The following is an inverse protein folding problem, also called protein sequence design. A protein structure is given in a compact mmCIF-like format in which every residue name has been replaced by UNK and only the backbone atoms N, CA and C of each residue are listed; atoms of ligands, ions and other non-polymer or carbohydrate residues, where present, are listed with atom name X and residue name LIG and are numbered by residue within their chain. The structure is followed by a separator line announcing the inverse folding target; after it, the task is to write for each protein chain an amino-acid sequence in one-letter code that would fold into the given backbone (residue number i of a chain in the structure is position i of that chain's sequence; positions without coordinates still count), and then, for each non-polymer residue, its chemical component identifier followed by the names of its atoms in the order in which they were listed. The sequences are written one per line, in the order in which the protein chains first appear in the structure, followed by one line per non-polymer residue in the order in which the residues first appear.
data_IF_517737442571
#
_entry.id   IF_517737442571
#
_cell.length_a   1.000
_cell.length_b   1.000
_cell.length_c   1.000
_cell.angle_alpha   90.00
_cell.angle_beta   90.00
_cell.angle_gamma   90.00
#
_symmetry.space_group_name_H-M   'P 1'
#
loop_
_entity.id
_entity.type
_entity.pdbx_description
1 polymer ?
#
# COMPACT_ATOMS: atom_id res chain seq x y z
N UNK A 1 74.42 0.80 -43.69
CA UNK A 1 73.71 -0.36 -43.78
C UNK A 1 73.19 -0.85 -42.43
N UNK A 2 72.23 -0.94 -42.52
CA UNK A 2 71.78 -2.04 -41.62
C UNK A 2 71.66 -1.72 -39.86
N UNK A 3 70.70 -1.58 -38.92
CA UNK A 3 69.39 -2.17 -38.36
C UNK A 3 69.71 -2.93 -36.96
N UNK A 4 69.49 -2.82 -35.87
CA UNK A 4 68.85 -3.76 -34.94
C UNK A 4 69.51 -3.81 -33.64
N UNK A 5 68.15 -2.73 -32.95
CA UNK A 5 68.06 -2.46 -31.53
C UNK A 5 66.87 -2.53 -31.16
N UNK A 6 66.43 -4.57 -31.31
CA UNK A 6 64.70 -4.42 -30.40
C UNK A 6 64.59 -3.62 -28.95
N UNK A 7 63.90 -3.22 -28.81
CA UNK A 7 63.57 -2.63 -27.51
C UNK A 7 62.07 -2.52 -27.20
N UNK A 8 61.73 -3.54 -26.01
CA UNK A 8 60.42 -3.91 -25.78
C UNK A 8 59.64 -2.41 -25.43
N UNK A 9 58.32 -2.32 -25.73
CA UNK A 9 57.29 -1.23 -25.29
C UNK A 9 56.87 -2.27 -23.63
N UNK A 10 57.42 -1.52 -22.63
CA UNK A 10 56.42 -1.69 -21.60
C UNK A 10 55.46 -1.27 -21.61
N UNK A 11 53.98 -1.60 -21.66
CA UNK A 11 52.41 -1.28 -21.77
C UNK A 11 52.30 -0.72 -19.94
N UNK A 12 52.96 -0.06 -19.46
CA UNK A 12 52.44 0.95 -18.17
C UNK A 12 50.87 1.15 -18.22
N UNK A 13 50.00 0.09 -17.96
CA UNK A 13 48.88 0.23 -17.37
C UNK A 13 48.60 0.78 -16.01
N UNK A 14 48.35 1.62 -16.54
CA UNK A 14 48.18 2.51 -15.58
C UNK A 14 46.23 2.41 -14.32
N UNK A 15 47.17 1.67 -13.68
CA UNK A 15 45.50 1.09 -12.71
C UNK A 15 45.42 2.90 -12.59
N UNK A 16 43.67 3.07 -12.41
CA UNK A 16 42.87 3.96 -11.90
C UNK A 16 42.69 3.24 -10.43
N UNK A 17 43.61 3.50 -10.02
CA UNK A 17 42.92 3.52 -8.13
C UNK A 17 41.84 4.10 -7.73
N UNK A 18 40.63 3.76 -8.43
CA UNK A 18 39.21 4.50 -7.88
C UNK A 18 39.79 4.16 -6.26
N UNK A 19 39.87 5.84 -5.74
CA UNK A 19 39.62 5.82 -4.22
C UNK A 19 38.73 6.01 -3.68
N UNK A 20 38.59 4.45 -2.75
CA UNK A 20 37.65 3.73 -2.41
C UNK A 20 36.77 5.25 -1.44
N UNK A 21 35.22 4.90 -1.92
CA UNK A 21 34.17 5.45 -0.86
C UNK A 21 34.06 4.63 0.19
N UNK A 22 35.01 4.81 1.39
CA UNK A 22 35.13 4.13 2.70
C UNK A 22 33.91 4.94 3.70
N UNK A 23 32.59 4.79 2.88
CA UNK A 23 31.19 4.95 3.60
C UNK A 23 30.24 4.42 3.50
N UNK A 24 30.25 3.08 2.99
CA UNK A 24 28.73 2.05 3.00
C UNK A 24 28.94 1.07 3.84
N UNK A 25 29.61 1.03 5.13
CA UNK A 25 29.84 -0.30 5.53
C UNK A 25 29.00 -0.70 6.44
N UNK A 26 27.38 -1.24 5.93
CA UNK A 26 26.29 -2.38 6.02
C UNK A 26 26.38 -3.36 5.17
N UNK A 27 26.78 -4.58 5.68
CA UNK A 27 27.06 -5.42 4.33
C UNK A 27 25.48 -5.61 4.26
N UNK A 28 25.01 -6.21 2.71
CA UNK A 28 23.84 -6.81 2.48
C UNK A 28 23.43 -7.96 3.53
N UNK A 29 24.42 -9.10 3.83
CA UNK A 29 23.60 -10.02 4.92
C UNK A 29 23.24 -9.43 6.53
N UNK A 30 23.79 -8.28 6.74
CA UNK A 30 23.36 -7.14 7.88
C UNK A 30 22.41 -6.70 7.75
N UNK A 31 21.91 -6.21 6.61
CA UNK A 31 20.81 -5.36 6.23
C UNK A 31 19.30 -6.34 6.03
N UNK A 32 19.91 -7.08 4.87
CA UNK A 32 18.00 -7.96 4.30
C UNK A 32 18.17 -9.36 5.50
N UNK A 33 16.87 -9.17 5.97
CA UNK A 33 16.90 -10.27 6.90
C UNK A 33 16.92 -11.82 5.79
N UNK A 34 17.09 -13.04 6.65
CA UNK A 34 17.43 -13.86 6.10
C UNK A 34 15.80 -14.23 4.99
N UNK A 35 14.74 -14.35 5.72
CA UNK A 35 13.80 -14.54 4.81
C UNK A 35 13.16 -13.42 3.62
N UNK A 36 14.15 -12.74 3.79
CA UNK A 36 14.08 -11.66 2.74
C UNK A 36 15.04 -12.51 1.52
N UNK A 37 16.24 -12.79 2.06
CA UNK A 37 17.31 -12.76 0.78
C UNK A 37 16.86 -13.48 -0.65
N UNK A 38 16.13 -14.29 -0.41
CA UNK A 38 15.19 -15.02 -1.92
C UNK A 38 14.41 -13.78 -2.77
N UNK A 39 14.00 -12.78 -2.54
CA UNK A 39 13.33 -11.99 -3.16
C UNK A 39 13.89 -10.67 -3.30
N UNK A 40 14.80 -10.34 -1.88
CA UNK A 40 15.79 -8.93 -2.32
C UNK A 40 17.05 -9.64 -2.50
N UNK A 41 17.29 -9.40 -3.67
CA UNK A 41 19.35 -9.92 -4.49
C UNK A 41 20.22 -8.88 -3.65
N UNK A 42 21.45 -9.26 -3.34
CA UNK A 42 22.75 -8.35 -2.95
C UNK A 42 22.53 -7.10 -4.31
N UNK A 43 22.51 -7.28 -5.44
CA UNK A 43 22.29 -6.39 -6.49
C UNK A 43 21.49 -5.68 -6.61
N UNK A 44 19.95 -5.89 -6.10
CA UNK A 44 19.14 -5.24 -6.23
C UNK A 44 19.08 -4.39 -5.18
N UNK A 45 19.29 -4.21 -3.79
CA UNK A 45 19.58 -3.69 -2.65
C UNK A 45 20.97 -2.61 -2.76
N UNK A 46 22.13 -3.22 -3.33
CA UNK A 46 22.50 -2.31 -3.85
C UNK A 46 22.89 -1.06 -4.79
N UNK A 47 21.92 -1.23 -5.60
CA UNK A 47 20.87 -0.35 -6.58
C UNK A 47 20.13 0.39 -5.99
N UNK A 48 19.12 -0.27 -5.06
CA UNK A 48 18.50 1.05 -4.43
C UNK A 48 18.78 1.97 -3.55
N UNK A 49 20.47 1.34 -3.15
CA UNK A 49 21.36 1.82 -1.74
C UNK A 49 21.92 3.41 -2.81
N UNK A 50 22.27 2.80 -4.21
CA UNK A 50 23.05 4.17 -4.84
C UNK A 50 21.34 5.35 -5.72
N UNK A 51 20.31 4.39 -5.70
CA UNK A 51 19.45 5.39 -6.28
C UNK A 51 19.24 6.28 -5.22
N UNK A 52 19.48 5.72 -4.05
CA UNK A 52 19.39 7.45 -2.67
C UNK A 52 20.23 8.10 -2.47
N UNK A 53 21.73 7.42 -3.01
CA UNK A 53 22.55 8.26 -2.10
C UNK A 53 22.75 9.91 -2.59
N UNK A 54 22.17 10.53 -3.55
CA UNK A 54 21.80 12.00 -3.63
C UNK A 54 21.42 12.42 -2.37
N UNK A 55 20.54 12.08 -1.86
CA UNK A 55 20.00 12.97 -0.78
C UNK A 55 19.99 12.46 0.10
N UNK A 56 21.31 11.18 0.07
CA UNK A 56 21.65 11.01 1.60
C UNK A 56 22.32 11.68 1.98
N UNK A 57 23.61 12.14 0.86
CA UNK A 57 24.42 12.72 0.80
C UNK A 57 24.80 14.14 0.67
N UNK A 58 23.24 14.78 0.45
CA UNK A 58 22.74 16.13 0.70
C UNK A 58 22.47 16.56 2.22
N UNK A 59 22.54 15.20 3.07
CA UNK A 59 22.39 15.66 4.69
C UNK A 59 20.84 15.25 4.76
N UNK A 60 19.78 15.60 3.68
CA UNK A 60 17.94 15.63 3.60
C UNK A 60 17.49 14.52 3.80
N UNK A 61 18.09 13.18 3.84
CA UNK A 61 17.86 12.26 4.08
C UNK A 61 18.42 11.03 5.22
N UNK A 62 17.69 10.40 6.04
CA UNK A 62 18.30 9.60 6.93
C UNK A 62 19.15 8.46 6.23
N UNK A 63 20.73 8.13 6.79
CA UNK A 63 21.16 6.68 5.91
C UNK A 63 20.45 5.83 6.58
N UNK A 64 20.53 5.35 7.76
CA UNK A 64 19.34 3.98 8.05
C UNK A 64 17.99 3.97 7.10
N UNK A 65 17.15 4.71 7.16
CA UNK A 65 15.93 4.82 6.75
C UNK A 65 15.97 4.54 5.31
N UNK A 66 17.44 4.87 4.05
CA UNK A 66 17.92 4.66 3.18
C UNK A 66 18.33 3.22 3.20
N UNK A 67 18.64 2.43 3.71
CA UNK A 67 18.98 1.24 4.12
C UNK A 67 18.25 0.28 3.92
N UNK A 68 16.83 0.92 5.00
CA UNK A 68 15.94 -0.32 5.49
C UNK A 68 15.26 -0.17 4.40
N UNK A 69 15.10 0.74 3.17
CA UNK A 69 14.16 0.88 1.76
C UNK A 69 15.09 0.02 0.65
N UNK A 70 16.48 0.07 0.72
CA UNK A 70 16.81 -1.21 0.07
C UNK A 70 16.91 -2.45 0.80
N UNK A 71 16.61 -2.94 1.67
CA UNK A 71 16.53 -3.93 2.22
C UNK A 71 14.69 -4.73 2.10
N UNK A 72 14.11 -3.43 1.19
CA UNK A 72 12.54 -3.79 0.90
C UNK A 72 12.14 -4.33 -0.10
N UNK A 73 11.58 -5.36 -0.48
CA UNK A 73 10.97 -5.94 -1.21
C UNK A 73 10.15 -4.55 -2.41
N UNK A 74 9.82 -3.88 -1.60
CA UNK A 74 9.08 -2.70 -2.42
C UNK A 74 10.17 -1.42 -2.48
N UNK A 75 11.46 -1.73 -2.49
CA UNK A 75 12.60 -0.48 -2.85
C UNK A 75 12.21 0.40 -3.72
N UNK A 76 11.74 -0.16 -4.66
CA UNK A 76 11.83 0.65 -6.15
C UNK A 76 10.52 1.67 -5.72
N UNK A 77 9.30 1.64 -5.37
CA UNK A 77 8.38 2.64 -4.90
C UNK A 77 8.88 3.36 -4.07
N UNK A 78 9.17 2.88 -3.23
CA UNK A 78 9.51 3.55 -2.38
C UNK A 78 10.51 4.54 -2.28
N UNK A 79 11.84 4.28 -3.11
CA UNK A 79 13.35 5.03 -3.43
C UNK A 79 12.34 6.26 -4.60
N UNK A 80 11.67 5.46 -5.30
CA UNK A 80 10.67 6.56 -6.07
C UNK A 80 10.49 8.16 -6.06
N UNK A 81 9.21 7.47 -4.46
CA UNK A 81 8.76 8.38 -3.64
C UNK A 81 9.55 9.36 -3.40
N UNK A 82 10.88 9.21 -2.54
CA UNK A 82 11.43 9.64 -2.03
C UNK A 82 12.36 10.56 -3.18
N UNK A 83 12.83 10.25 -4.02
CA UNK A 83 13.68 10.82 -4.86
C UNK A 83 12.73 11.84 -5.57
N UNK A 84 11.50 11.82 -6.06
CA UNK A 84 10.57 12.38 -6.59
C UNK A 84 10.43 13.67 -5.03
N UNK A 85 9.91 13.50 -4.14
CA UNK A 85 9.95 14.11 -2.91
C UNK A 85 11.20 15.50 -2.99
N UNK A 86 12.60 14.44 -3.02
CA UNK A 86 13.44 15.73 -2.51
C UNK A 86 14.23 16.25 -4.04
N UNK A 87 13.08 15.47 -4.95
CA UNK A 87 13.57 16.63 -6.23
C UNK A 87 12.93 18.20 -6.37
N UNK A 88 11.85 18.06 -5.88
CA UNK A 88 11.01 19.34 -6.12
C UNK A 88 10.28 19.82 -4.34
N UNK A 89 11.81 20.05 -3.65
CA UNK A 89 11.35 20.05 -2.18
C UNK A 89 10.40 21.04 -1.66
N UNK A 90 10.36 22.16 -2.58
CA UNK A 90 9.81 23.65 -2.32
C UNK A 90 8.49 23.14 -2.55
N UNK A 91 8.04 22.29 -3.38
CA UNK A 91 6.38 22.11 -3.64
C UNK A 91 6.07 20.92 -2.44
N UNK A 92 6.72 20.04 -2.42
CA UNK A 92 6.65 18.81 -1.60
C UNK A 92 6.59 18.55 -0.02
N UNK A 93 7.67 19.74 0.49
CA UNK A 93 7.41 20.27 1.45
C UNK A 93 6.65 21.24 1.77
N UNK A 94 5.73 22.08 0.76
CA UNK A 94 4.99 22.80 1.53
C UNK A 94 3.60 22.09 1.67
N UNK A 95 3.45 21.00 0.81
CA UNK A 95 2.26 20.48 0.44
C UNK A 95 2.24 19.52 1.85
N UNK A 96 3.61 18.44 2.30
CA UNK A 96 3.57 17.75 3.47
C UNK A 96 3.56 18.69 4.67
N UNK A 97 3.75 19.94 4.52
CA UNK A 97 3.81 20.76 5.54
C UNK A 97 1.90 21.00 5.97
N UNK A 98 1.28 21.71 5.00
CA UNK A 98 -0.40 21.90 4.84
C UNK A 98 -1.04 20.12 5.47
N UNK A 99 -0.60 19.65 5.04
CA UNK A 99 -1.01 17.71 5.59
C UNK A 99 -0.57 17.77 6.92
N UNK A 100 0.56 18.31 7.36
CA UNK A 100 0.71 17.88 8.64
C UNK A 100 -0.34 18.68 9.48
N UNK A 101 -0.56 20.17 9.33
CA UNK A 101 -0.93 20.77 9.80
C UNK A 101 -2.32 20.80 9.99
N UNK A 102 -2.87 19.91 9.53
CA UNK A 102 -4.38 19.57 9.20
C UNK A 102 -4.42 17.98 9.86
N UNK A 103 -3.85 17.33 10.56
CA UNK A 103 -3.92 16.25 11.49
C UNK A 103 -4.87 16.70 12.31
N UNK A 104 -5.82 15.56 12.76
CA UNK A 104 -7.06 15.23 13.53
C UNK A 104 -6.57 13.88 14.77
N UNK A 105 -6.40 14.21 16.22
CA UNK A 105 -6.64 13.03 16.55
C UNK A 105 -7.85 12.35 16.06
N UNK A 106 -7.66 11.06 16.07
CA UNK A 106 -8.80 9.81 16.25
C UNK A 106 -9.84 10.26 17.25
N UNK A 107 -11.23 9.34 16.96
CA UNK A 107 -12.16 9.74 18.29
C UNK A 107 -11.59 8.92 19.52
N UNK A 108 -12.33 9.77 20.66
CA UNK A 108 -11.62 9.60 21.80
C UNK A 108 -11.65 8.26 22.51
N UNK A 109 -12.65 7.15 21.53
CA UNK A 109 -12.58 5.45 21.81
C UNK A 109 -11.34 5.03 21.40
N UNK A 110 -10.51 5.82 20.82
CA UNK A 110 -9.58 4.87 19.84
C UNK A 110 -7.63 5.31 21.31
N UNK A 111 -8.47 6.16 22.24
CA UNK A 111 -7.19 6.78 23.65
C UNK A 111 -5.76 6.96 22.71
N UNK A 112 -5.93 7.56 21.66
CA UNK A 112 -4.65 7.85 20.40
C UNK A 112 -4.44 9.06 20.54
N UNK A 113 -3.63 9.53 19.78
CA UNK A 113 -3.04 11.11 19.43
C UNK A 113 -3.19 10.39 17.83
N UNK A 114 -2.71 11.57 16.93
CA UNK A 114 -2.95 11.36 15.26
C UNK A 114 -1.07 10.83 15.32
N UNK A 115 -1.26 8.84 14.48
CA UNK A 115 0.37 8.63 14.78
C UNK A 115 1.27 9.78 13.57
N UNK A 116 0.37 9.99 12.62
CA UNK A 116 1.16 10.84 11.75
C UNK A 116 1.46 12.38 11.76
N UNK A 117 1.06 12.75 12.72
CA UNK A 117 1.73 14.02 13.27
C UNK A 117 2.92 14.14 13.91
N UNK A 118 4.00 14.81 13.01
CA UNK A 118 5.28 15.08 13.51
C UNK A 118 5.68 16.43 14.27
N UNK A 119 5.84 16.42 15.30
CA UNK A 119 6.44 18.03 16.28
C UNK A 119 7.73 18.22 15.30
N UNK A 120 7.94 19.17 13.87
CA UNK A 120 8.98 19.54 14.10
C UNK A 120 9.00 21.35 13.36
N UNK A 121 9.40 21.82 13.53
CA UNK A 121 9.79 23.18 12.76
C UNK A 121 10.08 23.32 11.33
N UNK A 122 10.74 23.95 11.23
CA UNK A 122 11.90 23.99 9.32
C UNK A 122 12.29 22.70 8.80
N UNK A 123 11.26 21.66 9.55
CA UNK A 123 11.89 19.99 9.00
C UNK A 123 10.95 18.91 8.93
N UNK A 124 9.86 20.02 9.26
CA UNK A 124 7.97 18.97 9.42
C UNK A 124 8.67 18.05 8.05
N UNK A 125 8.53 18.25 7.08
CA UNK A 125 8.59 17.84 5.63
C UNK A 125 9.37 16.16 5.37
N UNK A 126 10.72 16.66 5.95
CA UNK A 126 11.50 15.80 6.47
C UNK A 126 11.77 14.44 7.49
N UNK A 127 10.72 15.33 8.05
CA UNK A 127 10.55 14.23 9.45
C UNK A 127 9.23 13.29 9.15
N UNK A 128 8.09 14.31 8.48
CA UNK A 128 6.88 13.30 7.88
C UNK A 128 6.83 12.58 6.51
N UNK A 129 8.40 12.65 5.77
CA UNK A 129 8.86 11.70 4.85
C UNK A 129 9.82 10.42 5.17
N UNK A 130 10.36 10.92 5.93
CA UNK A 130 10.68 10.00 7.05
C UNK A 130 9.63 8.95 7.65
N UNK A 131 8.45 9.65 8.28
CA UNK A 131 7.91 8.44 9.13
C UNK A 131 6.95 7.96 8.06
N UNK A 132 6.56 8.16 7.01
CA UNK A 132 5.66 7.72 5.50
C UNK A 132 6.42 6.29 4.69
N UNK A 133 7.68 6.43 4.72
CA UNK A 133 9.13 5.54 4.47
C UNK A 133 8.79 4.45 5.29
N UNK A 134 9.16 4.62 6.44
CA UNK A 134 9.50 3.62 7.51
C UNK A 134 8.23 2.71 7.68
N UNK A 135 6.87 3.59 7.60
CA UNK A 135 5.49 2.85 7.20
C UNK A 135 5.43 2.19 6.17
N UNK A 136 5.89 2.27 5.17
CA UNK A 136 5.72 1.73 4.21
C UNK A 136 6.76 0.51 3.29
N UNK A 137 8.13 0.62 4.47
CA UNK A 137 8.69 0.10 4.65
C UNK A 137 8.37 -1.51 5.41
N UNK A 138 7.77 -1.50 6.68
CA UNK A 138 7.50 -1.83 7.49
C UNK A 138 6.53 -2.86 6.72
N UNK A 139 5.36 -1.87 6.25
CA UNK A 139 3.87 -2.64 5.58
C UNK A 139 4.55 -3.92 4.47
N UNK A 140 5.85 -3.16 3.90
CA UNK A 140 5.78 -4.69 2.36
C UNK A 140 6.65 -5.87 2.64
N UNK A 141 6.99 -6.08 4.16
CA UNK A 141 7.61 -6.88 4.32
C UNK A 141 6.56 -8.03 5.63
N UNK A 142 5.53 -6.88 5.97
CA UNK A 142 4.54 -7.64 6.84
C UNK A 142 3.70 -8.87 6.98
N UNK A 143 3.57 -9.90 7.38
CA UNK A 143 3.17 -10.90 6.93
C UNK A 143 1.56 -11.03 7.95
N UNK A 144 0.39 -11.11 7.57
CA UNK A 144 -0.51 -11.28 8.46
C UNK A 144 -0.76 -12.74 9.18
N UNK A 145 -1.10 -12.16 10.81
CA UNK A 145 -1.40 -13.09 11.76
C UNK A 145 -2.27 -12.96 12.52
N UNK A 146 -2.19 -13.95 13.41
CA UNK A 146 -3.70 -14.06 14.36
C UNK A 146 -3.23 -13.88 15.35
N UNK A 147 -3.92 -12.95 16.36
CA UNK A 147 -3.68 -12.83 17.76
C UNK A 147 -4.90 -12.57 18.20
N UNK A 148 -4.74 -13.86 18.85
CA UNK A 148 -5.93 -14.25 19.70
C UNK A 148 -7.62 -14.45 19.17
N UNK A 149 -8.51 -13.49 19.40
CA UNK A 149 -9.71 -13.31 19.22
C UNK A 149 -9.99 -12.99 17.30
N UNK A 150 -8.74 -11.95 17.29
CA UNK A 150 -8.39 -11.04 16.32
C UNK A 150 -7.57 -11.27 15.16
N UNK A 151 -7.09 -11.26 14.14
CA UNK A 151 -6.33 -10.47 12.86
C UNK A 151 -5.56 -9.36 13.08
N UNK A 152 -4.04 -9.42 12.08
CA UNK A 152 -3.41 -8.35 12.65
C UNK A 152 -3.53 -7.63 10.80
N UNK A 153 -4.32 -8.32 9.80
CA UNK A 153 -4.43 -8.10 8.67
C UNK A 153 -4.54 -6.73 8.14
N UNK A 154 -5.36 -6.05 8.77
CA UNK A 154 -5.99 -4.40 8.58
C UNK A 154 -4.60 -3.45 9.27
N UNK A 155 -3.83 -4.00 10.25
CA UNK A 155 -3.13 -3.35 10.57
C UNK A 155 -2.55 -1.58 10.17
N UNK A 156 -1.79 -2.02 8.73
CA UNK A 156 -1.38 -0.94 8.16
C UNK A 156 -2.17 0.29 7.07
N UNK A 157 -2.97 -0.64 7.06
CA UNK A 157 -4.28 -0.15 6.31
C UNK A 157 -4.83 0.92 7.09
N UNK A 158 -5.00 0.22 8.43
CA UNK A 158 -6.12 1.36 9.70
C UNK A 158 -5.12 2.19 9.94
N UNK A 159 -3.78 1.89 10.00
CA UNK A 159 -2.92 3.07 10.76
C UNK A 159 -2.55 4.14 9.28
N UNK A 160 -2.58 3.55 8.10
CA UNK A 160 -2.42 4.71 7.21
C UNK A 160 -3.89 5.55 6.79
N UNK A 161 -5.36 4.82 7.50
CA UNK A 161 -6.46 5.65 7.30
C UNK A 161 -6.10 7.18 8.30
N UNK A 162 -5.31 7.50 8.83
CA UNK A 162 -5.24 8.41 10.23
C UNK A 162 -4.35 9.03 9.13
N UNK A 163 -3.97 9.04 8.34
CA UNK A 163 -2.92 10.29 7.81
C UNK A 163 -4.29 11.25 6.52
N UNK A 164 -5.36 10.73 6.62
CA UNK A 164 -6.14 11.14 5.44
C UNK A 164 -7.54 11.86 6.52
N UNK A 165 -7.43 11.09 7.53
CA UNK A 165 -8.64 11.13 8.47
C UNK A 165 -8.95 12.83 8.79
N UNK A 166 -10.32 13.28 8.13
CA UNK A 166 -10.54 14.73 8.46
C UNK A 166 -9.46 15.50 7.84
N UNK A 167 -8.68 15.30 7.33
CA UNK A 167 -7.81 15.91 6.66
C UNK A 167 -7.81 16.11 4.87
N UNK A 168 -8.48 17.20 4.57
CA UNK A 168 -8.90 17.45 3.43
C UNK A 168 -7.26 17.42 2.17
N UNK A 169 -6.48 18.44 2.89
CA UNK A 169 -5.01 18.18 2.17
C UNK A 169 -4.22 16.59 1.92
N UNK A 170 -4.55 16.02 3.41
CA UNK A 170 -4.22 14.47 2.85
C UNK A 170 -4.80 13.51 1.99
N UNK A 171 -6.21 13.69 2.54
CA UNK A 171 -7.18 13.20 1.14
C UNK A 171 -6.72 13.16 -0.43
N UNK A 172 -6.41 14.54 -0.52
CA UNK A 172 -6.67 15.07 -2.14
C UNK A 172 -5.24 14.66 -2.36
N UNK A 173 -4.16 14.98 -1.88
CA UNK A 173 -2.51 13.86 -2.16
C UNK A 173 -2.95 12.54 -2.00
N UNK A 174 -3.83 11.68 -1.39
CA UNK A 174 -3.84 10.31 -1.51
C UNK A 174 -4.52 9.97 -2.79
N UNK A 175 -5.20 11.05 -3.43
CA UNK A 175 -6.14 10.68 -4.52
C UNK A 175 -5.30 11.35 -6.13
N UNK A 176 -4.10 11.63 -5.70
CA UNK A 176 -3.43 12.14 -6.90
C UNK A 176 -3.91 13.40 -7.41
N UNK A 177 -4.25 14.58 -6.42
CA UNK A 177 -4.08 15.55 -6.84
C UNK A 177 -3.64 16.60 -5.55
N UNK A 178 -3.02 17.94 -5.98
CA UNK A 178 -2.06 18.94 -5.48
C UNK A 178 -3.19 19.90 -4.67
N UNK A 179 -3.09 18.93 -3.13
CA UNK A 179 -4.19 20.01 -2.32
C UNK A 179 -3.70 22.15 -2.08
N UNK A 180 -2.15 22.61 -2.87
CA UNK A 180 -1.99 23.54 -2.78
C UNK A 180 -2.62 24.41 -4.09
N UNK A 181 -3.03 23.91 -5.17
CA UNK A 181 -3.85 23.99 -6.49
C UNK A 181 -5.15 23.21 -6.96
N UNK A 182 -5.23 22.27 -6.66
CA UNK A 182 -6.30 21.56 -6.89
C UNK A 182 -5.73 20.71 -8.29
N UNK A 183 -5.25 21.21 -8.72
CA UNK A 183 -4.44 20.36 -10.07
C UNK A 183 -4.01 18.67 -9.78
N UNK A 184 -4.59 17.65 -11.20
CA UNK A 184 -3.73 16.49 -10.91
C UNK A 184 -2.31 16.52 -10.75
N UNK A 185 -1.95 15.66 -9.86
CA UNK A 185 -0.71 15.76 -9.39
C UNK A 185 -0.46 14.08 -9.03
N UNK A 186 -0.43 12.81 -9.71
CA UNK A 186 -0.26 11.63 -9.32
C UNK A 186 0.99 11.18 -8.70
N UNK A 187 1.78 12.01 -8.19
CA UNK A 187 2.96 11.62 -7.92
C UNK A 187 3.00 10.37 -6.44
N UNK A 188 1.83 10.66 -5.63
CA UNK A 188 2.16 9.92 -4.51
C UNK A 188 0.79 9.27 -4.70
N UNK A 189 -0.41 9.16 -5.70
CA UNK A 189 -1.38 7.81 -5.82
C UNK A 189 -0.61 6.60 -6.92
N UNK A 190 0.34 7.22 -7.47
CA UNK A 190 1.45 6.02 -8.59
C UNK A 190 2.53 5.54 -7.58
N UNK A 191 2.63 6.05 -6.39
CA UNK A 191 3.71 5.69 -5.81
C UNK A 191 2.88 4.66 -5.03
N UNK A 192 1.48 4.81 -4.40
CA UNK A 192 0.59 3.95 -3.56
C UNK A 192 0.15 2.71 -4.78
N UNK A 193 0.44 2.89 -6.13
CA UNK A 193 0.09 1.75 -7.02
C UNK A 193 1.08 0.61 -6.93
N UNK A 194 2.34 1.44 -7.25
CA UNK A 194 3.47 0.89 -7.43
C UNK A 194 3.64 -0.18 -6.00
N UNK A 195 3.59 0.93 -5.21
CA UNK A 195 4.01 -0.09 -3.93
C UNK A 195 2.65 -1.23 -3.88
N UNK A 196 1.60 -0.93 -4.01
CA UNK A 196 0.78 -2.05 -4.31
C UNK A 196 0.95 -3.12 -4.77
N UNK A 197 1.32 -3.44 -5.93
CA UNK A 197 1.95 -4.16 -6.77
C UNK A 197 2.88 -4.75 -6.60
N UNK A 198 4.09 -4.07 -6.01
CA UNK A 198 5.63 -4.69 -5.41
C UNK A 198 5.20 -5.35 -4.37
N UNK A 199 4.14 -4.71 -3.62
CA UNK A 199 4.03 -5.71 -1.87
C UNK A 199 2.69 -7.34 -2.71
N UNK A 200 2.17 -6.82 -3.63
CA UNK A 200 1.59 -8.30 -4.18
C UNK A 200 2.62 -9.23 -4.99
N UNK A 201 3.61 -8.71 -5.78
CA UNK A 201 4.50 -9.75 -6.41
C UNK A 201 5.41 -10.46 -4.75
N UNK A 202 5.52 -9.23 -3.70
CA UNK A 202 6.35 -10.26 -2.57
C UNK A 202 5.40 -11.25 -1.96
N UNK A 203 4.08 -11.15 -1.72
CA UNK A 203 2.89 -11.68 -1.44
C UNK A 203 2.63 -12.98 -2.10
N UNK A 204 3.38 -12.78 -3.55
CA UNK A 204 2.97 -13.92 -4.08
C UNK A 204 4.66 -15.12 -4.37
N UNK A 205 5.19 -14.69 -3.35
CA UNK A 205 6.55 -15.41 -3.09
C UNK A 205 6.33 -16.42 -2.15
N UNK A 206 6.90 -17.62 -1.88
CA UNK A 206 7.18 -18.67 -0.54
C UNK A 206 7.67 -18.14 0.52
N UNK A 207 8.09 -16.57 0.56
CA UNK A 207 9.02 -16.23 1.55
C UNK A 207 7.97 -15.40 2.68
N UNK A 208 6.23 -15.20 1.47
CA UNK A 208 4.96 -14.43 2.65
C UNK A 208 4.53 -15.58 2.86
N UNK A 209 4.99 -16.97 3.41
CA UNK A 209 3.66 -18.22 4.09
C UNK A 209 4.40 -18.42 5.16
N UNK A 210 5.10 -17.42 5.98
CA UNK A 210 5.28 -17.55 7.30
C UNK A 210 4.35 -18.07 8.35
N UNK A 211 3.22 -17.54 7.91
CA UNK A 211 2.41 -17.80 8.97
C UNK A 211 0.80 -18.57 8.76
N UNK A 212 1.36 -19.00 7.20
CA UNK A 212 0.27 -19.80 6.98
C UNK A 212 -0.24 -21.08 7.75
N UNK A 213 0.43 -21.58 8.61
CA UNK A 213 0.17 -22.70 8.86
C UNK A 213 -0.40 -22.11 10.42
N UNK A 214 0.26 -21.14 10.91
CA UNK A 214 -1.08 -20.21 12.04
C UNK A 214 -2.62 -20.36 11.51
N UNK A 215 -2.76 -19.73 10.45
CA UNK A 215 -4.35 -20.10 9.86
C UNK A 215 -4.76 -20.99 9.71
N UNK A 216 -4.37 -22.12 9.17
CA UNK A 216 -5.08 -23.14 9.13
C UNK A 216 -5.17 -24.11 10.23
N UNK A 217 -4.51 -23.49 11.30
CA UNK A 217 -4.93 -24.38 12.66
C UNK A 217 -5.70 -23.44 13.23
N UNK A 218 -6.36 -22.43 12.78
CA UNK A 218 -7.23 -21.64 13.24
C UNK A 218 -8.63 -22.04 13.29
N UNK A 219 -9.87 -21.98 14.01
CA UNK A 219 -11.05 -23.07 13.98
C UNK A 219 -11.69 -21.90 12.74
N UNK A 220 -11.64 -20.80 13.00
CA UNK A 220 -12.64 -19.93 12.71
C UNK A 220 -12.21 -19.90 11.20
N UNK A 221 -11.16 -20.04 10.68
CA UNK A 221 -10.80 -20.35 9.13
C UNK A 221 -11.60 -21.54 8.29
N UNK A 222 -12.47 -22.50 9.10
CA UNK A 222 -13.00 -23.29 8.85
C UNK A 222 -12.52 -24.29 7.44
N UNK A 223 -11.40 -24.63 7.50
CA UNK A 223 -10.36 -24.98 6.27
C UNK A 223 -10.80 -25.92 5.60
N UNK A 224 -11.80 -27.08 6.46
CA UNK A 224 -12.57 -27.77 5.90
C UNK A 224 -13.12 -27.64 5.13
N UNK A 225 -13.75 -26.68 4.45
CA UNK A 225 -14.43 -26.03 3.60
C UNK A 225 -14.09 -25.72 2.17
N UNK A 226 -12.51 -25.90 1.93
CA UNK A 226 -12.14 -25.36 1.22
C UNK A 226 -11.29 -26.98 0.20
N UNK A 227 -10.68 -26.58 -0.98
CA UNK A 227 -10.12 -27.70 -1.78
C UNK A 227 -8.53 -28.35 -1.26
N UNK A 228 -8.02 -26.55 -0.52
CA UNK A 228 -6.83 -27.10 -0.35
C UNK A 228 -6.72 -26.90 1.45
N UNK A 229 -6.05 -27.59 1.98
CA UNK A 229 -5.91 -27.71 3.65
C UNK A 229 -4.62 -28.00 4.18
N UNK A 230 -3.47 -28.12 3.98
CA UNK A 230 -2.33 -28.28 4.20
C UNK A 230 -1.64 -27.12 3.84
N UNK A 231 -0.61 -26.91 5.03
CA UNK A 231 0.22 -25.81 4.46
C UNK A 231 1.13 -26.12 3.34
N UNK A 232 1.64 -27.24 2.69
CA UNK A 232 2.06 -28.07 1.61
C UNK A 232 1.39 -27.42 0.51
N UNK A 233 -0.13 -27.34 0.25
CA UNK A 233 -1.08 -27.06 -0.95
C UNK A 233 -0.54 -25.51 -1.65
N UNK A 234 0.03 -24.52 -0.43
CA UNK A 234 0.25 -23.69 -0.76
C UNK A 234 1.82 -22.61 -1.45
N UNK A 235 1.66 -22.11 -2.32
CA UNK A 235 2.97 -21.69 -2.38
C UNK A 235 3.43 -20.38 -2.45
N UNK A 236 2.46 -19.54 -1.52
CA UNK A 236 2.62 -18.23 -1.34
C UNK A 236 1.53 -17.37 -0.33
N UNK A 237 1.77 -16.51 0.25
CA UNK A 237 0.00 -16.01 0.87
C UNK A 237 -1.26 -16.02 0.24
N UNK A 238 -0.90 -14.95 -0.90
CA UNK A 238 -1.99 -15.02 -2.02
C UNK A 238 -2.60 -16.07 -2.71
N UNK A 239 -1.81 -17.06 -2.50
CA UNK A 239 -2.47 -18.58 -2.66
C UNK A 239 -3.04 -19.16 -1.84
N UNK A 240 -2.76 -19.18 -0.60
CA UNK A 240 -3.52 -19.00 0.67
C UNK A 240 -4.66 -18.06 0.70
N UNK A 241 -4.67 -16.77 0.70
CA UNK A 241 -5.68 -15.62 0.84
C UNK A 241 -6.65 -16.35 -0.64
N UNK A 242 -6.26 -16.35 -1.44
CA UNK A 242 -7.42 -16.13 -2.57
C UNK A 242 -7.71 -17.67 -3.34
N UNK A 243 -7.58 -18.88 -1.70
CA UNK A 243 -8.17 -20.23 -1.95
C UNK A 243 -9.61 -20.39 -2.02
N UNK A 244 -9.87 -21.71 -3.19
CA UNK A 244 -11.21 -21.99 -3.34
C UNK A 244 -11.85 -23.09 -2.49
N UNK A 245 -13.21 -22.36 -2.57
CA UNK A 245 -13.95 -23.04 -1.30
C UNK A 245 -14.47 -24.24 -2.52
N UNK A 246 -15.00 -25.39 -1.50
CA UNK A 246 -15.45 -27.14 -2.11
C UNK A 246 -16.22 -26.32 -3.17
N UNK A 247 -16.65 -27.03 -4.01
CA UNK A 247 -18.00 -26.94 -5.22
C UNK A 247 -18.45 -28.77 -5.76
N UNK A 248 -19.40 -28.82 -5.19
CA UNK A 248 -19.89 -30.05 -5.71
C UNK A 248 -20.33 -29.39 -7.13
N UNK A 249 -19.49 -30.32 -8.32
CA UNK A 249 -20.03 -30.01 -9.59
C UNK A 249 -21.09 -30.74 -10.24
N UNK A 250 -21.39 -31.74 -9.56
CA UNK A 250 -22.58 -32.63 -9.84
C UNK A 250 -24.10 -31.62 -9.77
N UNK A 251 -24.03 -31.18 -8.80
CA UNK A 251 -24.97 -30.14 -8.45
C UNK A 251 -24.99 -29.04 -8.68
N UNK A 252 -23.55 -27.86 -9.12
CA UNK A 252 -23.18 -27.20 -9.38
C UNK A 252 -23.46 -25.66 -7.73
N UNK A 253 -23.49 -27.07 -6.36
CA UNK A 253 -23.26 -26.24 -5.19
C UNK A 253 -21.98 -25.85 -4.47
N UNK A 254 -21.91 -25.61 -3.34
CA UNK A 254 -21.02 -24.95 -2.76
C UNK A 254 -21.86 -25.63 -1.29
N UNK A 255 -21.59 -26.48 -0.81
CA UNK A 255 -22.55 -27.33 0.07
C UNK A 255 -21.90 -26.87 1.77
N UNK A 256 -20.73 -26.20 1.66
CA UNK A 256 -20.63 -25.79 2.97
C UNK A 256 -21.48 -23.60 3.04
N UNK A 257 -22.11 -22.93 1.78
CA UNK A 257 -22.80 -22.08 1.33
C UNK A 257 -23.95 -22.35 1.11
N UNK A 258 -25.10 -23.16 1.35
CA UNK A 258 -26.24 -23.42 0.85
C UNK A 258 -27.44 -21.90 0.66
N UNK A 259 -27.44 -22.12 -0.97
CA UNK A 259 -28.35 -20.67 -1.35
C UNK A 259 -30.00 -21.21 -1.29
N UNK A 260 -30.39 -20.00 -0.53
CA UNK A 260 -31.92 -19.88 -0.06
C UNK A 260 -33.00 -19.88 -1.12
N UNK A 261 -33.93 -20.99 -1.26
CA UNK A 261 -34.66 -21.50 -2.53
C UNK A 261 -34.24 -20.80 -3.40
N UNK A 262 -33.21 -21.96 -4.25
CA UNK A 262 -32.28 -21.71 -6.03
C UNK A 262 -32.84 -21.92 -6.68
N UNK A 263 -34.19 -22.25 -6.84
CA UNK A 263 -35.06 -22.62 -7.90
C UNK A 263 -35.67 -21.58 -7.79
N UNK A 264 -36.10 -20.08 -7.48
CA UNK A 264 -36.70 -18.85 -7.03
C UNK A 264 -35.70 -18.16 -7.85
N UNK A 265 -35.88 -17.38 -9.12
CA UNK A 265 -35.42 -16.07 -9.73
C UNK A 265 -35.67 -14.87 -9.03
N UNK A 266 -36.42 -14.69 -7.77
CA UNK A 266 -36.95 -13.73 -7.45
C UNK A 266 -36.19 -13.31 -6.06
N UNK A 267 -35.19 -14.51 -5.55
CA UNK A 267 -34.65 -14.88 -4.17
C UNK A 267 -33.16 -14.27 -4.42
N UNK A 268 -32.63 -13.04 -4.57
CA UNK A 268 -31.28 -12.36 -3.95
C UNK A 268 -30.37 -13.28 -3.01
N UNK A 269 -29.46 -13.75 -3.13
CA UNK A 269 -28.86 -14.55 -2.11
C UNK A 269 -27.31 -13.28 -2.22
N UNK A 270 -26.92 -13.31 -0.87
CA UNK A 270 -25.74 -12.83 -0.44
C UNK A 270 -24.71 -13.14 -1.59
N UNK A 271 -23.56 -12.28 -1.83
CA UNK A 271 -22.41 -12.31 -3.04
C UNK A 271 -21.46 -12.96 -1.71
N UNK A 272 -21.23 -13.07 -0.82
CA UNK A 272 -20.07 -12.69 -0.30
C UNK A 272 -20.28 -13.42 1.54
N UNK A 273 -18.80 -13.71 1.62
CA UNK A 273 -18.74 -14.11 3.49
C UNK A 273 -18.39 -12.43 3.75
N UNK A 274 -19.30 -11.76 4.88
CA UNK A 274 -19.14 -10.53 5.01
C UNK A 274 -19.73 -9.61 6.57
N UNK A 275 -18.99 -9.18 6.98
CA UNK A 275 -20.33 -8.22 8.11
C UNK A 275 -20.79 -7.06 6.51
N UNK A 276 -22.12 -6.54 6.82
CA UNK A 276 -22.88 -5.59 6.06
C UNK A 276 -22.44 -4.44 6.75
N UNK A 277 -22.17 -3.85 6.18
CA UNK A 277 -22.22 -2.49 6.17
C UNK A 277 -23.26 -1.45 5.37
N UNK A 278 -24.19 -0.96 6.01
CA UNK A 278 -24.79 0.07 5.18
C UNK A 278 -24.46 0.86 4.21
N UNK A 279 -25.51 1.31 3.07
CA UNK A 279 -25.00 2.31 2.54
C UNK A 279 -25.87 3.24 2.98
N UNK A 280 -24.58 4.42 3.45
CA UNK A 280 -25.71 5.71 3.82
C UNK A 280 -25.31 6.83 2.88
N UNK A 281 -26.32 7.75 2.76
CA UNK A 281 -26.35 9.06 2.14
C UNK A 281 -25.13 9.79 3.23
N UNK A 282 -24.90 11.33 2.30
CA UNK A 282 -24.58 12.03 2.82
C UNK A 282 -25.13 13.35 2.71
N UNK A 283 -26.06 14.11 3.00
CA UNK A 283 -26.86 14.57 3.16
C UNK A 283 -26.47 16.62 3.95
N UNK A 284 -26.70 17.76 2.80
CA UNK A 284 -26.02 18.84 2.44
C UNK A 284 -27.39 19.55 3.57
N UNK A 285 -27.29 19.51 4.77
CA UNK A 285 -28.36 20.11 5.70
C UNK A 285 -27.72 21.82 6.35
N UNK A 286 -28.12 22.76 5.24
CA UNK A 286 -27.65 24.03 6.24
C UNK A 286 -26.76 24.75 5.59
N UNK A 287 -25.95 23.90 4.48
CA UNK A 287 -24.72 24.35 4.30
C UNK A 287 -23.46 23.45 4.90
N UNK A 288 -23.44 22.93 5.81
CA UNK A 288 -22.62 21.72 6.51
C UNK A 288 -22.55 20.64 5.68
N UNK A 289 -21.80 20.71 4.55
CA UNK A 289 -21.44 19.53 3.41
C UNK A 289 -21.02 18.72 4.69
N UNK A 290 -21.18 17.32 3.68
CA UNK A 290 -20.49 15.93 4.68
C UNK A 290 -21.08 15.54 6.33
N UNK A 291 -21.40 16.37 6.79
CA UNK A 291 -21.74 16.22 8.79
C UNK A 291 -22.76 15.06 8.70
N UNK A 292 -23.84 15.44 8.17
CA UNK A 292 -25.30 14.71 8.09
C UNK A 292 -25.59 13.35 7.45
N UNK A 293 -24.80 12.21 8.14
CA UNK A 293 -25.17 10.62 7.44
C UNK A 293 -26.59 10.34 7.57
N UNK A 294 -27.14 9.65 6.88
CA UNK A 294 -28.56 8.90 7.05
C UNK A 294 -28.77 7.65 5.99
N UNK A 295 -29.39 6.71 6.50
CA UNK A 295 -29.43 5.67 5.61
C UNK A 295 -30.32 6.18 4.15
N UNK A 296 -29.60 5.52 3.20
CA UNK A 296 -30.06 5.63 1.76
C UNK A 296 -32.08 5.10 1.67
N UNK A 297 -32.74 6.38 1.49
CA UNK A 297 -33.75 6.29 1.70
C UNK A 297 -34.66 6.17 0.05
N UNK A 298 -34.93 4.93 -0.87
CA UNK A 298 -35.31 5.08 -2.27
C UNK A 298 -36.49 5.85 -2.40
N UNK A 299 -36.15 6.52 -3.91
CA UNK A 299 -35.58 6.25 -5.15
C UNK A 299 -34.30 6.67 -5.16
N UNK A 300 -33.16 6.08 -5.56
CA UNK A 300 -31.75 6.63 -6.06
C UNK A 300 -31.91 7.40 -7.25
N UNK A 301 -31.15 8.51 -7.07
CA UNK A 301 -30.80 9.55 -7.90
C UNK A 301 -29.55 9.50 -8.74
N UNK A 302 -29.36 9.98 -9.52
CA UNK A 302 -27.89 10.23 -10.68
C UNK A 302 -26.83 11.12 -9.43
N UNK A 303 -27.57 11.80 -8.69
CA UNK A 303 -26.67 12.89 -8.09
C UNK A 303 -26.90 12.70 -6.43
N UNK A 304 -27.64 11.37 -6.36
CA UNK A 304 -27.38 10.95 -4.39
C UNK A 304 -26.11 10.69 -4.51
N UNK A 305 -25.63 11.19 -3.14
CA UNK A 305 -24.15 11.28 -2.72
C UNK A 305 -24.25 10.32 -1.76
N UNK A 306 -23.32 9.11 -2.12
CA UNK A 306 -23.06 8.14 -0.91
C UNK A 306 -22.08 8.48 0.19
N UNK A 307 -21.97 7.90 1.07
CA UNK A 307 -20.54 7.79 1.64
C UNK A 307 -20.17 6.62 1.32
N UNK A 308 -18.60 6.46 0.77
CA UNK A 308 -18.05 5.24 0.49
C UNK A 308 -16.88 5.79 1.04
N UNK A 309 -16.52 4.93 2.16
CA UNK A 309 -15.23 5.04 3.09
C UNK A 309 -15.21 6.42 3.65
N UNK A 310 -15.76 7.12 4.22
CA UNK A 310 -16.30 8.66 4.63
C UNK A 310 -15.73 9.77 3.32
N UNK A 311 -15.89 9.41 2.27
CA UNK A 311 -15.85 10.10 0.98
C UNK A 311 -17.21 10.18 0.52
N UNK A 312 -17.62 11.04 0.07
CA UNK A 312 -18.87 11.66 -0.34
C UNK A 312 -18.77 11.46 -2.28
N UNK A 313 -19.73 10.44 -2.45
CA UNK A 313 -19.47 10.79 -4.08
C UNK A 313 -20.70 10.35 -4.58
N UNK A 314 -21.05 11.15 -5.64
CA UNK A 314 -22.54 10.56 -6.38
C UNK A 314 -22.54 9.27 -7.17
N UNK A 315 -24.04 8.71 -7.05
CA UNK A 315 -23.83 7.28 -7.70
C UNK A 315 -23.46 7.35 -9.33
N UNK A 316 -23.51 8.47 -9.52
CA UNK A 316 -23.05 8.70 -11.32
C UNK A 316 -21.57 8.72 -11.15
N UNK A 317 -21.01 9.34 -10.46
CA UNK A 317 -19.64 9.26 -10.11
C UNK A 317 -19.01 7.86 -9.56
N UNK A 318 -19.37 7.30 -8.87
CA UNK A 318 -19.31 5.68 -8.59
C UNK A 318 -19.28 4.57 -9.61
N UNK A 319 -20.37 4.87 -10.69
CA UNK A 319 -20.25 4.31 -11.71
C UNK A 319 -19.66 4.56 -12.95
N UNK A 320 -18.59 5.59 -12.61
CA UNK A 320 -16.98 5.69 -13.29
C UNK A 320 -17.16 6.08 -14.93
N UNK A 321 -16.62 5.39 -15.93
CA UNK A 321 -16.79 5.07 -17.48
C UNK A 321 -18.08 4.20 -17.52
N UNK A 322 -18.87 3.79 -17.09
CA UNK A 322 -19.73 3.06 -17.45
C UNK A 322 -21.36 3.63 -18.30
N UNK A 323 -21.35 2.69 -19.19
CA UNK A 323 -22.38 3.33 -20.57
C UNK A 323 -23.38 4.03 -20.08
N UNK A 324 -24.01 4.94 -20.30
CA UNK A 324 -24.96 5.60 -19.75
C UNK A 324 -26.10 5.01 -19.39
N UNK A 325 -26.49 4.07 -20.49
CA UNK A 325 -28.07 3.24 -20.71
C UNK A 325 -27.33 2.15 -19.51
N UNK A 326 -26.45 1.45 -18.60
CA UNK A 326 -26.35 1.11 -17.47
C UNK A 326 -26.63 1.87 -16.28
N UNK A 327 -26.00 3.52 -16.18
CA UNK A 327 -26.31 4.03 -15.35
C UNK A 327 -27.65 4.37 -15.08
N UNK A 328 -28.60 4.62 -15.75
CA UNK A 328 -29.76 4.51 -16.05
C UNK A 328 -30.27 4.02 -14.82
N UNK A 329 -30.15 2.25 -14.69
CA UNK A 329 -30.82 1.04 -14.64
C UNK A 329 -30.40 1.56 -13.09
N UNK A 330 -29.63 2.09 -12.33
CA UNK A 330 -29.17 2.04 -11.05
C UNK A 330 -29.90 3.58 -10.50
N UNK A 331 -31.13 4.09 -11.40
CA UNK A 331 -32.28 5.23 -11.28
C UNK A 331 -33.46 4.70 -10.71
N UNK A 332 -33.97 5.15 -9.58
CA UNK A 332 -34.98 4.64 -9.12
C UNK A 332 -34.84 3.09 -8.49
N UNK A 333 -33.84 2.12 -8.21
CA UNK A 333 -33.52 1.80 -7.81
C UNK A 333 -33.31 1.77 -5.96
#
# INVERSE_FOLDING_TARGET
MKLRAMMVSAALTTAVVLHGTAAWAQSYEASVPQALQSVVSEVAFNTALADLESVVSAGDFRRDIAVNIAASPCSGSISGFVNAVFSDRDRYGAILNLINDGFVDPPASYAMVNPWWVSAGDKAYAAMTAALVSHFVDWCAFLPQIEGDQDAGLKYILEFVWFYYRNPAGQMFSQGIDPMTGAADSMFSAFLEDFTNQRGDFMNTPASMGYVAQWLNDPRIEIEDYQKQQVSDYNSWNDFFAREITIDEETQTIPSRPTTLPERDYVVSAPTDCIMNPLVQVLDIGGEHGQVRALIENPLQADTVIDVKSYPISLSELLGDAPNALKQEFIGG
#
